data_IF_969834531693
#
_entry.id   IF_969834531693
#
_cell.length_a   1.000
_cell.length_b   1.000
_cell.length_c   1.000
_cell.angle_alpha   90.00
_cell.angle_beta   90.00
_cell.angle_gamma   90.00
#
_symmetry.space_group_name_H-M   'P 1'
#
loop_
_entity.id
_entity.type
_entity.pdbx_description
1 polymer ?
#
# COMPACT_ATOMS: atom_id res chain seq x y z
N UNK A 1 -0.95 7.35 -19.77
CA UNK A 1 -0.36 8.18 -18.88
C UNK A 1 1.32 7.97 -19.54
N UNK A 2 2.02 9.24 -19.44
CA UNK A 2 3.76 8.66 -19.60
C UNK A 2 4.12 8.91 -18.09
N UNK A 3 5.13 8.07 -17.87
CA UNK A 3 5.77 8.38 -16.52
C UNK A 3 6.06 9.53 -15.72
N UNK A 4 6.10 10.52 -16.51
CA UNK A 4 6.54 12.20 -16.17
C UNK A 4 4.77 12.41 -15.70
N UNK A 5 3.54 12.15 -16.23
CA UNK A 5 2.36 12.23 -15.87
C UNK A 5 2.15 11.88 -14.79
N UNK A 6 2.29 10.25 -14.51
CA UNK A 6 2.65 9.48 -13.40
C UNK A 6 3.19 10.15 -12.41
N UNK A 7 4.47 10.45 -12.26
CA UNK A 7 5.20 10.62 -11.13
C UNK A 7 4.56 12.46 -10.93
N UNK A 8 4.09 12.95 -11.32
CA UNK A 8 3.82 14.24 -10.65
C UNK A 8 1.64 14.14 -10.46
N UNK A 9 1.69 13.70 -10.71
CA UNK A 9 0.10 12.84 -10.14
C UNK A 9 0.52 12.22 -8.67
N UNK A 10 1.76 11.65 -8.54
CA UNK A 10 1.96 10.58 -7.33
C UNK A 10 2.27 11.23 -6.43
N UNK A 11 3.32 12.40 -6.85
CA UNK A 11 3.81 13.71 -5.94
C UNK A 11 2.75 14.93 -5.82
N UNK A 12 2.16 15.15 -6.51
CA UNK A 12 1.01 16.26 -6.29
C UNK A 12 -0.16 15.64 -4.91
N UNK A 13 -0.08 14.16 -5.18
CA UNK A 13 -0.99 13.34 -4.08
C UNK A 13 -0.39 13.31 -2.74
N UNK A 14 0.92 12.80 -2.50
CA UNK A 14 2.21 13.01 -1.43
C UNK A 14 1.92 14.42 -0.97
N UNK A 15 1.70 15.27 -1.44
CA UNK A 15 1.75 16.62 -1.23
C UNK A 15 0.93 16.92 -0.10
N UNK A 16 -0.62 16.52 -1.31
CA UNK A 16 -1.87 16.62 -0.27
C UNK A 16 -1.89 15.98 0.87
N UNK A 17 -1.30 14.83 0.92
CA UNK A 17 -0.95 14.15 2.41
C UNK A 17 -0.33 14.79 3.23
N UNK A 18 0.71 15.35 2.89
CA UNK A 18 1.55 15.81 3.98
C UNK A 18 1.49 17.45 4.51
N UNK A 19 0.45 17.94 3.45
CA UNK A 19 -0.27 19.27 3.93
C UNK A 19 -1.43 18.50 4.88
N UNK A 20 -2.08 17.54 4.75
CA UNK A 20 -3.37 17.28 5.83
C UNK A 20 -2.33 16.47 7.00
N UNK A 21 -0.89 16.52 7.09
CA UNK A 21 -0.56 15.74 8.01
C UNK A 21 -0.47 14.39 8.30
N UNK A 22 -0.46 13.88 7.11
CA UNK A 22 -0.89 12.45 6.97
C UNK A 22 0.87 11.59 6.49
N UNK A 23 1.55 10.76 7.39
CA UNK A 23 2.25 10.06 6.69
C UNK A 23 1.97 9.63 5.26
N UNK A 24 2.73 9.38 4.31
CA UNK A 24 2.68 8.79 3.18
C UNK A 24 4.37 8.64 2.34
N UNK A 25 4.54 7.68 1.24
CA UNK A 25 5.54 7.35 0.86
C UNK A 25 5.04 7.24 -0.96
N UNK A 26 5.94 7.45 -1.44
CA UNK A 26 5.78 6.87 -2.92
C UNK A 26 6.54 5.36 -3.05
N UNK A 27 5.76 4.26 -3.26
CA UNK A 27 6.73 3.39 -3.90
C UNK A 27 6.44 2.53 -5.19
N UNK A 28 7.95 1.83 -6.04
CA UNK A 28 7.80 1.60 -6.98
C UNK A 28 7.57 0.23 -6.97
N UNK A 29 7.13 -0.45 -7.13
CA UNK A 29 6.75 -2.07 -7.27
C UNK A 29 6.47 -2.73 -8.14
N UNK A 30 5.51 -2.05 -9.29
CA UNK A 30 4.49 -2.78 -10.25
C UNK A 30 4.84 -1.87 -11.34
N UNK A 31 4.16 -2.98 -11.86
CA UNK A 31 4.77 -2.40 -13.96
C UNK A 31 4.38 -1.15 -14.36
N UNK A 32 2.65 -1.04 -14.17
CA UNK A 32 1.58 -0.65 -14.79
C UNK A 32 1.08 0.83 -13.85
N UNK A 33 2.32 1.06 -12.86
CA UNK A 33 1.86 2.29 -11.99
C UNK A 33 2.70 2.39 -11.12
N UNK A 34 2.64 3.89 -10.04
CA UNK A 34 2.70 4.60 -9.10
C UNK A 34 1.86 4.16 -7.58
N UNK A 35 2.47 3.60 -6.62
CA UNK A 35 1.87 3.37 -5.29
C UNK A 35 2.04 4.66 -4.63
N UNK A 36 1.39 4.93 -3.73
CA UNK A 36 1.35 6.17 -2.73
C UNK A 36 1.01 5.38 -1.37
N UNK A 37 1.37 5.20 -0.30
CA UNK A 37 1.19 4.59 0.63
C UNK A 37 0.91 5.50 1.54
N UNK A 38 -0.18 5.28 2.47
CA UNK A 38 -0.87 6.35 3.48
C UNK A 38 -1.02 5.22 5.08
N UNK A 39 -0.69 6.00 5.76
CA UNK A 39 -1.18 5.68 7.19
C UNK A 39 -1.67 6.56 8.06
N UNK A 40 -2.67 5.92 8.66
CA UNK A 40 -3.53 6.64 9.84
C UNK A 40 -3.95 5.67 11.36
N UNK A 41 -4.29 6.46 12.61
CA UNK A 41 -4.58 5.30 13.40
C UNK A 41 -5.21 4.26 12.70
N UNK A 42 -4.75 3.18 13.27
CA UNK A 42 -6.22 2.15 12.79
C UNK A 42 -5.98 1.53 11.28
N UNK A 43 -5.48 2.38 10.64
CA UNK A 43 -5.36 1.94 8.90
C UNK A 43 -4.69 2.34 8.07
N UNK A 44 -3.58 1.42 7.57
CA UNK A 44 -3.13 1.73 6.18
C UNK A 44 -4.10 2.01 4.67
N UNK A 45 -3.78 2.23 4.05
CA UNK A 45 -3.49 3.21 2.70
C UNK A 45 -3.15 2.64 1.70
N UNK A 46 -3.19 1.86 0.50
CA UNK A 46 -2.69 1.68 -0.58
C UNK A 46 -3.10 2.34 -1.99
N UNK A 47 -2.89 3.32 -2.56
CA UNK A 47 -3.36 4.23 -3.40
C UNK A 47 -2.56 4.08 -4.80
N UNK A 48 -2.83 3.01 -5.57
CA UNK A 48 -2.60 2.90 -7.11
C UNK A 48 -2.74 3.82 -8.21
N UNK A 49 -1.58 4.60 -8.86
CA UNK A 49 -2.16 5.30 -9.48
C UNK A 49 -1.54 4.84 -10.86
N UNK A 50 -2.55 4.31 -11.75
CA UNK A 50 -2.71 3.33 -13.07
C UNK A 50 -2.26 4.36 -14.08
N UNK A 51 -1.27 3.31 -15.44
CA UNK A 51 -0.80 3.88 -16.58
C UNK A 51 -2.25 4.39 -17.59
N UNK A 52 -3.26 3.40 -16.93
CA UNK A 52 -4.45 3.85 -18.18
C UNK A 52 -5.41 5.31 -18.00
N UNK A 53 -5.20 6.04 -16.27
CA UNK A 53 -5.62 6.81 -15.82
C UNK A 53 -6.09 6.36 -15.07
N UNK A 54 -7.12 5.23 -14.22
CA UNK A 54 -7.58 4.73 -13.03
C UNK A 54 -6.58 4.78 -11.91
N UNK A 55 -7.56 4.87 -10.64
CA UNK A 55 -6.85 5.26 -9.18
C UNK A 55 -7.39 3.55 -8.50
N UNK A 56 -7.20 3.32 -8.73
CA UNK A 56 -7.46 1.69 -7.25
C UNK A 56 -6.98 2.60 -5.98
N UNK A 57 -7.98 2.09 -4.98
CA UNK A 57 -8.06 2.01 -3.38
C UNK A 57 -7.65 0.85 -2.57
N UNK A 58 -6.98 0.49 -2.07
CA UNK A 58 -7.03 -0.46 -1.19
C UNK A 58 -7.17 -0.09 0.37
N UNK A 59 -7.27 -0.39 1.39
CA UNK A 59 -7.89 0.19 2.99
C UNK A 59 -7.41 -0.94 3.96
N UNK A 60 -6.74 -1.28 4.46
CA UNK A 60 -6.17 -2.10 5.22
C UNK A 60 -6.25 -1.61 6.67
N UNK A 61 -7.22 -2.40 7.54
CA UNK A 61 -8.15 -1.80 8.88
C UNK A 61 -7.37 -2.85 9.67
N UNK A 62 -6.75 -2.52 11.01
CA UNK A 62 -6.00 -3.04 11.94
C UNK A 62 -7.87 -3.47 12.78
N UNK A 63 -7.83 -4.66 13.16
CA UNK A 63 -8.86 -4.92 13.92
C UNK A 63 -8.67 -4.55 15.39
N UNK A 64 -7.82 -4.10 15.75
CA UNK A 64 -7.12 -3.17 16.79
C UNK A 64 -7.08 -4.79 18.32
N UNK A 65 -6.94 -6.13 17.56
CA UNK A 65 -5.99 -7.07 18.42
C UNK A 65 -4.38 -6.75 18.19
N UNK A 66 -4.07 -7.04 19.20
CA UNK A 66 -2.60 -7.73 19.18
C UNK A 66 -2.60 -9.18 19.60
N UNK A 67 -1.59 -9.77 18.55
CA UNK A 67 -1.83 -11.51 18.80
C UNK A 67 -0.02 -11.57 18.88
N UNK A 68 0.13 -12.84 19.43
CA UNK A 68 0.96 -13.07 20.55
C UNK A 68 2.41 -14.00 19.77
N UNK A 69 3.65 -14.24 19.69
CA UNK A 69 4.32 -14.67 19.22
C UNK A 69 3.90 -15.74 18.01
N UNK A 70 2.92 -16.95 18.73
CA UNK A 70 2.18 -17.83 18.19
C UNK A 70 1.75 -17.99 17.07
N UNK A 71 1.41 -17.10 16.64
CA UNK A 71 0.93 -16.12 15.45
C UNK A 71 1.28 -16.10 14.54
N UNK A 72 2.63 -16.18 14.45
CA UNK A 72 3.47 -16.21 13.27
C UNK A 72 3.84 -17.69 12.57
N UNK A 73 4.07 -18.69 13.32
CA UNK A 73 4.17 -20.00 12.77
C UNK A 73 2.09 -20.24 12.92
N UNK A 74 1.47 -19.89 12.64
CA UNK A 74 0.03 -20.38 12.56
C UNK A 74 0.10 -19.43 10.66
N UNK A 75 0.93 -17.96 10.97
CA UNK A 75 0.58 -17.85 9.82
C UNK A 75 1.27 -18.49 8.12
N UNK A 76 2.58 -18.90 8.98
CA UNK A 76 3.43 -19.66 8.25
C UNK A 76 2.44 -21.12 7.76
N UNK A 77 1.94 -21.79 8.46
CA UNK A 77 1.48 -22.86 8.19
C UNK A 77 0.09 -22.63 7.56
N UNK A 78 -0.73 -21.78 7.68
CA UNK A 78 -1.51 -21.85 6.86
C UNK A 78 -1.46 -21.02 5.59
N UNK A 79 -0.93 -20.21 5.23
CA UNK A 79 -0.41 -19.66 4.15
C UNK A 79 0.76 -19.52 3.30
N UNK A 80 2.22 -20.36 3.94
CA UNK A 80 3.12 -20.61 3.35
C UNK A 80 2.99 -21.61 2.18
N UNK A 81 3.70 -21.36 1.18
CA UNK A 81 3.83 -22.67 -0.12
C UNK A 81 4.53 -23.59 0.68
N UNK A 82 3.94 -24.92 0.62
CA UNK A 82 4.21 -26.25 0.96
C UNK A 82 5.39 -26.20 -0.31
N UNK A 83 6.17 -26.92 -0.12
CA UNK A 83 7.09 -27.69 -1.04
C UNK A 83 7.20 -29.08 -1.72
N UNK A 84 7.12 -28.01 -3.38
CA UNK A 84 6.86 -29.47 -4.33
C UNK A 84 7.10 -30.29 -4.14
N UNK A 85 7.31 -31.14 -3.58
CA UNK A 85 8.25 -32.68 -3.77
C UNK A 85 8.45 -33.23 -5.51
#
# INVERSE_FOLDING_TARGET
>A
MTAAELLQRAHALSKRLEDAEIWNEIRLFREDGITVLARVPGAYWEIDLLEDGMTNVEVLRSTGDLEDESSIERLISEFGEKPKH
#
